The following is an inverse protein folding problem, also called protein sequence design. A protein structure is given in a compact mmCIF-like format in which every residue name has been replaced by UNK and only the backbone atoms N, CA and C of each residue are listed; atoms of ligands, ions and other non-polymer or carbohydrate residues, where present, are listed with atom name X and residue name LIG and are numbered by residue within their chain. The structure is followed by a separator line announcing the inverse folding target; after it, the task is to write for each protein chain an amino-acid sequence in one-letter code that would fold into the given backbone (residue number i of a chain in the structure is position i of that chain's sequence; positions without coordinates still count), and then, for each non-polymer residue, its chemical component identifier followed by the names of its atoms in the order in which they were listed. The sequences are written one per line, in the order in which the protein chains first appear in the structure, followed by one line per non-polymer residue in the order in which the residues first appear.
data_IF_195502056424
#
_entry.id   IF_195502056424
#
_cell.length_a   1.000
_cell.length_b   1.000
_cell.length_c   1.000
_cell.angle_alpha   90.00
_cell.angle_beta   90.00
_cell.angle_gamma   90.00
#
_symmetry.space_group_name_H-M   'P 1'
#
loop_
_entity.id
_entity.type
_entity.pdbx_description
1 polymer ?
#
# COMPACT_ATOMS: atom_id res chain seq x y z
N UNK A 1 -18.79 1.86 -25.11
CA UNK A 1 -17.45 2.64 -25.05
C UNK A 1 -17.09 3.13 -23.69
N UNK A 2 -17.53 3.54 -22.99
CA UNK A 2 -17.15 4.69 -21.60
C UNK A 2 -16.38 3.18 -21.12
N UNK A 3 -17.31 1.90 -20.73
CA UNK A 3 -16.69 0.77 -19.71
C UNK A 3 -15.26 0.46 -20.63
N UNK A 4 -15.37 0.43 -22.06
CA UNK A 4 -13.84 -0.20 -22.61
C UNK A 4 -12.58 1.02 -22.48
N UNK A 5 -13.06 2.29 -22.21
CA UNK A 5 -11.64 3.22 -21.75
C UNK A 5 -11.67 2.86 -20.46
N UNK A 6 -12.67 2.54 -19.46
CA UNK A 6 -12.49 2.56 -18.19
C UNK A 6 -11.29 1.43 -17.50
N UNK A 7 -11.61 0.49 -18.51
CA UNK A 7 -10.71 -1.06 -18.52
C UNK A 7 -9.56 -0.96 -19.40
N UNK A 8 -9.32 0.15 -20.30
CA UNK A 8 -8.02 0.34 -20.45
C UNK A 8 -7.18 1.33 -19.61
N UNK A 9 -7.58 2.00 -19.43
CA UNK A 9 -7.16 3.18 -18.18
C UNK A 9 -6.68 1.96 -16.91
N UNK A 10 -7.52 1.33 -16.49
CA UNK A 10 -6.69 0.28 -15.34
C UNK A 10 -6.01 -0.60 -15.69
N UNK A 11 -6.30 -1.26 -16.99
CA UNK A 11 -4.86 -2.14 -17.08
C UNK A 11 -3.51 -1.34 -17.38
N UNK A 12 -3.67 -0.11 -18.07
CA UNK A 12 -2.25 0.52 -18.11
C UNK A 12 -1.32 1.05 -16.98
N UNK A 13 -3.00 2.04 -15.80
CA UNK A 13 -2.08 2.09 -14.45
C UNK A 13 -1.19 0.54 -13.87
N UNK A 14 -2.35 -0.64 -13.81
CA UNK A 14 -1.50 -2.01 -13.59
C UNK A 14 -0.46 -2.00 -14.29
N UNK A 15 -0.69 -2.04 -15.41
CA UNK A 15 1.03 -2.23 -15.99
C UNK A 15 2.07 -1.49 -15.30
N UNK A 16 1.91 -0.16 -15.49
CA UNK A 16 2.53 0.96 -15.16
C UNK A 16 3.39 0.64 -13.22
N UNK A 17 2.34 0.17 -12.55
CA UNK A 17 2.43 0.00 -11.24
C UNK A 17 3.95 -0.73 -11.60
N UNK A 18 3.54 -2.37 -11.94
CA UNK A 18 4.01 -3.78 -12.31
C UNK A 18 5.77 -3.24 -12.72
N UNK A 19 5.88 -2.41 -14.05
CA UNK A 19 6.80 -1.79 -14.90
C UNK A 19 7.73 -0.99 -13.55
N UNK A 20 7.15 0.23 -12.41
CA UNK A 20 7.96 0.86 -11.90
C UNK A 20 8.73 -0.09 -10.87
N UNK A 21 7.15 -1.08 -10.06
CA UNK A 21 7.92 -2.03 -9.00
C UNK A 21 9.24 -2.86 -9.31
N UNK A 22 9.70 -3.75 -10.92
CA UNK A 22 10.52 -4.03 -11.29
C UNK A 22 11.49 -3.42 -11.76
N UNK A 23 11.41 -1.79 -11.80
CA UNK A 23 12.16 -1.19 -11.86
C UNK A 23 13.11 -0.49 -10.95
N UNK A 24 12.16 0.24 -9.98
CA UNK A 24 12.30 0.72 -8.50
C UNK A 24 12.56 -0.11 -7.18
N UNK A 25 12.01 -0.98 -7.32
CA UNK A 25 11.85 -2.18 -6.50
C UNK A 25 11.10 -1.79 -4.86
N UNK A 26 10.87 -1.88 -4.54
CA UNK A 26 10.58 -2.39 -3.18
C UNK A 26 11.44 -1.47 -2.03
N UNK A 27 11.36 -0.80 -1.00
CA UNK A 27 12.29 -0.33 0.28
C UNK A 27 12.18 -1.74 0.80
N UNK A 28 13.78 -2.46 0.96
CA UNK A 28 14.24 -3.35 1.70
C UNK A 28 14.42 -2.85 3.40
N UNK A 29 14.08 -3.83 4.29
CA UNK A 29 14.20 -3.49 5.33
C UNK A 29 15.66 -3.50 6.16
N UNK A 30 16.35 -3.73 5.00
CA UNK A 30 18.02 -3.76 5.34
C UNK A 30 18.71 -2.09 5.05
N UNK A 31 17.68 -1.58 4.90
CA UNK A 31 18.53 -0.21 4.51
C UNK A 31 17.78 0.50 4.97
N UNK A 32 17.12 0.82 5.99
CA UNK A 32 15.93 1.87 6.68
C UNK A 32 16.61 3.24 6.96
N UNK A 33 17.89 3.42 6.40
CA UNK A 33 18.25 4.90 5.91
C UNK A 33 17.60 5.69 4.84
N UNK A 34 17.35 4.88 4.13
CA UNK A 34 16.86 5.43 2.36
C UNK A 34 15.53 6.05 2.97
N UNK A 35 15.43 7.25 2.10
CA UNK A 35 14.08 7.75 2.16
C UNK A 35 12.59 7.12 1.64
N UNK A 36 12.91 6.25 0.73
CA UNK A 36 12.10 5.16 0.40
C UNK A 36 11.51 4.31 1.40
N UNK A 37 12.22 4.01 2.39
CA UNK A 37 11.12 3.00 3.44
C UNK A 37 10.64 3.81 4.30
N UNK A 38 10.99 5.17 4.82
CA UNK A 38 10.26 6.24 5.62
C UNK A 38 9.08 6.69 5.25
N UNK A 39 9.06 6.97 3.38
CA UNK A 39 8.05 7.03 3.31
C UNK A 39 7.37 6.62 2.41
N UNK A 40 7.21 5.15 3.15
CA UNK A 40 6.57 4.08 2.62
C UNK A 40 5.19 3.81 2.89
N UNK A 41 3.96 3.69 2.24
CA UNK A 41 2.70 3.75 2.81
C UNK A 41 2.42 2.67 3.97
N UNK A 42 2.68 1.73 3.67
CA UNK A 42 2.66 0.20 4.16
C UNK A 42 3.70 0.28 5.55
N UNK A 43 4.79 0.93 5.73
CA UNK A 43 5.39 1.31 6.77
C UNK A 43 4.93 2.18 8.06
N UNK A 44 4.38 3.02 7.36
CA UNK A 44 3.26 3.83 8.58
C UNK A 44 2.18 2.64 8.80
N UNK A 45 1.64 2.14 7.73
CA UNK A 45 0.32 1.24 8.70
C UNK A 45 1.04 -0.02 9.35
N UNK A 46 2.11 -0.13 9.48
CA UNK A 46 2.79 -1.04 10.37
C UNK A 46 3.16 -0.18 11.10
N UNK A 47 3.44 1.12 11.39
CA UNK A 47 3.91 2.20 12.59
C UNK A 47 2.63 1.86 13.63
N UNK A 48 1.82 2.30 12.67
CA UNK A 48 -0.12 2.93 13.25
C UNK A 48 -0.31 1.38 14.00
N UNK A 49 -0.36 0.27 13.40
CA UNK A 49 -0.76 -0.72 13.89
C UNK A 49 -0.02 -1.23 14.76
N UNK A 50 1.23 -0.88 14.83
CA UNK A 50 2.08 -1.44 16.29
C UNK A 50 1.46 -0.08 17.58
N UNK A 51 1.81 1.05 17.34
CA UNK A 51 1.41 1.89 18.27
C UNK A 51 -0.33 2.05 18.93
N UNK A 52 -1.30 1.73 17.82
CA UNK A 52 -3.01 1.10 18.34
C UNK A 52 -3.00 -0.45 19.38
N UNK A 53 -1.90 -1.17 19.06
CA UNK A 53 -1.95 -2.42 19.17
C UNK A 53 -2.17 -2.35 20.88
N UNK A 54 -1.38 -1.85 21.78
CA UNK A 54 -1.23 -1.90 23.38
C UNK A 54 -2.80 -1.24 23.74
N UNK A 55 -3.43 -0.11 23.05
CA UNK A 55 -4.73 0.18 23.50
C UNK A 55 -5.81 -0.87 23.20
N UNK A 56 -5.68 -1.73 22.36
CA UNK A 56 -6.54 -2.86 21.72
C UNK A 56 -6.74 -3.87 23.00
N UNK A 57 -5.27 -3.84 23.95
CA UNK A 57 -5.19 -5.00 24.60
C UNK A 57 -5.95 -5.11 25.54
N UNK A 58 -6.59 -6.83 25.81
CA UNK A 58 -7.48 -6.93 26.81
C UNK A 58 -7.12 -8.58 27.46
N UNK A 59 -7.14 -8.38 29.22
CA UNK A 59 -6.81 -9.49 29.36
C UNK A 59 -7.80 -10.86 29.14
N UNK A 60 -9.50 -10.12 29.06
CA UNK A 60 -10.38 -10.83 28.58
C UNK A 60 -9.96 -11.95 26.80
N UNK A 61 -10.34 -12.82 26.42
CA UNK A 61 -10.36 -13.51 25.19
C UNK A 61 -11.32 -13.11 24.35
N UNK A 62 -12.20 -13.02 24.66
CA UNK A 62 -14.00 -12.29 23.81
C UNK A 62 -13.60 -10.90 23.59
N UNK A 63 -12.97 -10.21 24.87
CA UNK A 63 -12.99 -8.94 24.44
C UNK A 63 -11.17 -8.50 23.69
N UNK A 64 -10.27 -9.11 23.68
CA UNK A 64 -9.25 -9.10 22.75
C UNK A 64 -9.70 -9.37 21.11
N UNK A 65 -10.84 -10.42 21.02
CA UNK A 65 -10.86 -11.07 19.16
C UNK A 65 -11.96 -9.76 18.90
N UNK A 66 -12.97 -8.83 19.59
CA UNK A 66 -13.54 -7.71 18.82
C UNK A 66 -12.50 -6.73 18.69
N UNK A 67 -11.83 -6.34 20.14
CA UNK A 67 -10.93 -5.46 19.80
C UNK A 67 -9.57 -5.74 18.84
N UNK A 68 -9.28 -6.92 18.34
CA UNK A 68 -8.46 -7.24 17.26
C UNK A 68 -9.74 -7.04 15.88
N UNK A 69 -10.53 -7.24 15.53
CA UNK A 69 -11.23 -6.60 14.53
C UNK A 69 -11.75 -5.11 14.73
N UNK A 70 -12.04 -4.75 15.61
CA UNK A 70 -12.13 -3.13 15.68
C UNK A 70 -10.81 -2.35 15.38
N UNK A 71 -9.79 -3.13 15.64
CA UNK A 71 -8.08 -2.64 15.44
C UNK A 71 -8.13 -2.44 13.99
N UNK A 72 -8.59 -3.72 13.25
CA UNK A 72 -8.39 -4.24 11.61
C UNK A 72 -9.07 -3.01 10.89
N UNK A 73 -10.79 -3.11 11.71
CA UNK A 73 -11.32 -1.70 10.49
C UNK A 73 -10.77 -0.47 10.79
N UNK A 74 -10.31 0.03 11.75
CA UNK A 74 -10.12 1.26 12.31
C UNK A 74 -8.62 1.50 11.39
N UNK A 75 -7.63 0.67 11.01
CA UNK A 75 -6.57 0.62 10.15
C UNK A 75 -7.22 0.75 8.73
N UNK A 76 -7.77 -0.08 8.43
CA UNK A 76 -8.46 0.05 7.03
C UNK A 76 -9.36 1.35 6.49
N UNK A 77 -10.47 1.93 7.31
CA UNK A 77 -10.80 3.08 7.33
C UNK A 77 -9.98 4.31 7.40
N UNK A 78 -8.76 4.03 8.05
CA UNK A 78 -7.74 5.21 8.45
C UNK A 78 -6.93 5.36 6.78
N UNK A 79 -6.57 4.65 6.20
CA UNK A 79 -6.05 4.12 5.19
C UNK A 79 -7.20 4.50 3.51
N UNK A 80 -7.99 3.88 3.97
CA UNK A 80 -8.75 3.49 2.59
C UNK A 80 -9.53 4.94 2.21
N UNK A 81 -10.25 5.22 3.37
CA UNK A 81 -10.59 6.49 3.43
C UNK A 81 -9.76 7.99 2.59
N UNK A 82 -9.02 8.35 3.13
CA UNK A 82 -8.11 8.84 2.28
C UNK A 82 -7.72 9.07 1.31
N UNK A 83 -6.98 7.54 0.55
CA UNK A 83 -6.93 7.27 -0.31
C UNK A 83 -8.24 8.24 -1.38
N UNK A 84 -9.20 7.15 -1.04
CA UNK A 84 -10.15 7.08 -2.05
C UNK A 84 -10.65 9.04 -2.35
N UNK A 85 -10.70 9.63 -1.55
CA UNK A 85 -11.36 11.30 -2.00
C UNK A 85 -9.60 12.05 -2.64
N UNK A 86 -8.30 11.55 -1.93
CA UNK A 86 -7.04 11.64 -2.28
C UNK A 86 -7.17 11.86 -3.96
N UNK A 87 -7.45 10.71 -4.47
CA UNK A 87 -7.76 10.26 -5.80
C UNK A 87 -8.94 10.91 -6.20
N UNK A 88 -9.86 10.99 -5.56
CA UNK A 88 -10.92 12.01 -6.65
C UNK A 88 -10.67 12.78 -6.77
N UNK A 89 -9.89 13.93 -5.46
CA UNK A 89 -9.58 15.10 -5.66
C UNK A 89 -8.30 15.44 -6.94
N UNK A 90 -7.62 14.43 -6.56
CA UNK A 90 -6.63 14.49 -8.08
C UNK A 90 -7.31 14.40 -9.14
N UNK A 91 -8.18 13.33 -9.74
CA UNK A 91 -9.02 13.32 -11.02
C UNK A 91 -9.56 14.54 -11.28
N UNK A 92 -10.54 15.16 -10.39
CA UNK A 92 -11.16 16.26 -10.42
C UNK A 92 -10.48 17.51 -10.87
N UNK A 93 -9.32 17.78 -10.13
CA UNK A 93 -8.51 19.08 -10.14
C UNK A 93 -7.18 18.69 -10.81
N UNK A 94 -6.47 17.76 -11.12
CA UNK A 94 -5.65 17.91 -11.79
C UNK A 94 -5.49 17.21 -13.37
N UNK A 95 -6.72 16.21 -13.44
CA UNK A 95 -6.98 15.72 -14.81
C UNK A 95 -6.63 14.01 -14.57
N UNK A 96 -6.81 13.48 -16.00
CA UNK A 96 -6.94 12.53 -16.20
C UNK A 96 -5.45 11.36 -16.03
N UNK A 97 -4.49 12.28 -16.31
CA UNK A 97 -2.87 12.03 -16.54
C UNK A 97 -2.33 11.88 -15.47
N UNK A 98 -2.44 12.84 -14.56
CA UNK A 98 -2.06 12.79 -13.15
C UNK A 98 -2.56 11.88 -12.17
N UNK A 99 -3.69 11.74 -12.38
CA UNK A 99 -4.60 10.51 -11.62
C UNK A 99 -4.34 8.98 -12.42
N UNK A 100 -3.56 8.97 -13.47
CA UNK A 100 -2.68 7.30 -13.60
C UNK A 100 -1.69 7.40 -12.95
N UNK A 101 -0.71 8.62 -13.50
CA UNK A 101 0.62 8.76 -12.34
C UNK A 101 0.13 8.18 -11.31
N UNK A 102 -0.59 8.91 -10.45
CA UNK A 102 -0.78 8.84 -8.97
C UNK A 102 -0.95 7.67 -8.27
N UNK A 103 -2.16 7.25 -9.12
CA UNK A 103 -2.55 5.38 -8.81
C UNK A 103 -1.71 4.75 -9.18
N UNK A 104 -1.00 4.98 -10.40
CA UNK A 104 -0.07 3.95 -10.52
C UNK A 104 1.45 3.77 -9.09
N UNK A 105 1.37 4.67 -8.93
CA UNK A 105 2.38 5.25 -7.84
C UNK A 105 2.16 4.60 -6.24
N UNK A 106 0.82 5.21 -6.11
CA UNK A 106 -0.15 4.45 -4.66
C UNK A 106 -0.41 2.80 -5.00
N UNK A 107 -0.68 1.88 -6.40
CA UNK A 107 -0.62 1.00 -6.72
C UNK A 107 0.75 0.18 -6.23
N UNK A 108 1.67 0.78 -7.06
CA UNK A 108 3.24 0.06 -7.45
C UNK A 108 3.68 0.11 -5.75
N UNK A 109 3.35 0.76 -4.37
CA UNK A 109 3.90 0.96 -3.21
C UNK A 109 2.63 -0.04 -2.58
N UNK A 110 2.02 -0.93 -3.27
CA UNK A 110 1.29 -2.45 -2.60
C UNK A 110 1.67 -3.56 -2.98
N UNK A 111 2.62 -3.32 -4.54
CA UNK A 111 2.96 -4.80 -4.66
C UNK A 111 4.32 -4.84 -4.33
N UNK A 112 4.73 -5.66 -3.89
CA UNK A 112 6.73 -5.62 -3.89
C UNK A 112 6.82 -7.41 -4.76
N UNK A 113 6.90 -7.22 -5.78
CA UNK A 113 7.63 -8.54 -6.31
C UNK A 113 8.89 -8.55 -6.53
N UNK A 114 9.43 -7.09 -6.78
CA UNK A 114 11.09 -7.25 -7.04
C UNK A 114 11.84 -7.88 -5.57
N UNK A 115 11.22 -7.14 -4.24
CA UNK A 115 11.83 -7.69 -2.96
C UNK A 115 11.53 -9.54 -2.64
N UNK A 116 10.35 -9.90 -2.97
CA UNK A 116 10.23 -11.24 -2.66
C UNK A 116 10.81 -12.23 -3.49
N UNK A 117 11.19 -11.76 -4.95
CA UNK A 117 12.24 -12.31 -5.62
C UNK A 117 13.58 -12.30 -5.28
N UNK A 118 14.34 -11.25 -5.08
CA UNK A 118 15.27 -11.43 -3.93
C UNK A 118 15.65 -12.26 -3.08
N UNK A 119 14.60 -11.85 -2.02
CA UNK A 119 14.46 -12.84 -0.78
C UNK A 119 14.63 -14.40 -1.00
N UNK A 120 13.62 -14.74 -1.98
CA UNK A 120 13.40 -16.43 -2.80
C UNK A 120 15.05 -16.88 -3.19
N UNK A 121 15.83 -16.43 -4.02
CA UNK A 121 16.79 -16.30 -4.44
C UNK A 121 18.10 -16.44 -3.13
N UNK A 122 17.80 -15.67 -1.94
CA UNK A 122 18.51 -15.48 -1.32
C UNK A 122 18.30 -16.68 -0.27
N UNK A 123 17.12 -16.91 -0.23
CA UNK A 123 16.78 -18.28 0.64
C UNK A 123 17.22 -19.65 0.26
N UNK A 124 16.94 -19.24 -0.90
CA UNK A 124 17.37 -20.64 -2.07
C UNK A 124 18.61 -21.00 -2.15
N UNK A 125 19.63 -19.72 -1.40
CA UNK A 125 21.33 -20.12 -1.85
C UNK A 125 21.88 -20.20 -0.03
N UNK A 126 20.71 -20.46 1.40
CA UNK A 126 21.18 -20.51 2.56
C UNK A 126 20.94 -22.27 2.78
#
# INVERSE_FOLDING_TARGET
MIALMSLLVAVSILVLALVLDLIFGDPSPNYPERLQYRLHPIVWMGKFTSALKPYFKNPNPKIEKINGVLLGLTVIVTFTVPTYFGLKLVYSYLGVLVYVIVAAVILKLTICMKLETEWGIAAAKA
#
